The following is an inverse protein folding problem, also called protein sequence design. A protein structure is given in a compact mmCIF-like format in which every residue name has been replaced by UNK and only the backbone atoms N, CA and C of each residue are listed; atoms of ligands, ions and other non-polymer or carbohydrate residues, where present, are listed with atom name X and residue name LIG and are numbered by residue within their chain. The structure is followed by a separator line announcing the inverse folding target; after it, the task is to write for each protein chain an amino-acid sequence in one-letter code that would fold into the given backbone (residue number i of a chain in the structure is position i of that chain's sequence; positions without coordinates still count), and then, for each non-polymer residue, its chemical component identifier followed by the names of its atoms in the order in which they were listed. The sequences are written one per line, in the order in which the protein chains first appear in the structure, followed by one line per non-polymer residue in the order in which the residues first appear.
data_IF_590066593239
#
_entry.id   IF_590066593239
#
_cell.length_a   1.000
_cell.length_b   1.000
_cell.length_c   1.000
_cell.angle_alpha   90.00
_cell.angle_beta   90.00
_cell.angle_gamma   90.00
#
_symmetry.space_group_name_H-M   'P 1'
#
loop_
_entity.id
_entity.type
_entity.pdbx_description
1 polymer ?
#
# COMPACT_ATOMS: atom_id res chain seq x y z
N UNK A 1 -14.48 -11.18 20.86
CA UNK A 1 -14.59 -10.44 19.42
C UNK A 1 -15.10 -8.95 19.63
N UNK A 2 -14.75 -8.33 18.69
CA UNK A 2 -15.03 -7.11 18.47
C UNK A 2 -16.25 -6.71 17.65
N UNK A 3 -17.22 -5.77 17.86
CA UNK A 3 -18.58 -6.09 16.60
C UNK A 3 -18.40 -4.64 16.10
N UNK A 4 -18.26 -4.40 15.14
CA UNK A 4 -18.12 -2.92 14.29
C UNK A 4 -19.51 -2.73 14.22
N UNK A 5 -19.96 -1.79 14.90
CA UNK A 5 -20.96 -1.26 14.72
C UNK A 5 -21.24 -0.13 14.64
N UNK A 6 -21.88 1.27 14.71
CA UNK A 6 -22.39 2.35 14.62
C UNK A 6 -21.53 3.28 15.66
N UNK A 7 -21.36 2.21 17.23
CA UNK A 7 -20.86 2.94 18.34
C UNK A 7 -18.95 2.74 17.78
N UNK A 8 -18.62 1.57 17.25
CA UNK A 8 -16.94 1.02 16.61
C UNK A 8 -17.21 2.26 15.86
N UNK A 9 -17.54 2.69 14.50
CA UNK A 9 -17.47 3.45 13.68
C UNK A 9 -17.41 5.36 14.05
N UNK A 10 -18.18 5.19 14.61
CA UNK A 10 -17.91 6.74 15.66
C UNK A 10 -16.86 6.90 16.29
N UNK A 11 -16.41 6.39 16.78
CA UNK A 11 -15.19 6.27 17.65
C UNK A 11 -14.14 6.20 17.16
N UNK A 12 -14.12 5.20 15.80
CA UNK A 12 -12.79 5.79 15.02
C UNK A 12 -13.04 6.53 14.01
N UNK A 13 -13.56 7.12 13.43
CA UNK A 13 -13.76 8.10 12.40
C UNK A 13 -13.99 9.27 12.93
N UNK A 14 -13.30 10.61 13.56
CA UNK A 14 -13.30 11.31 13.06
C UNK A 14 -14.38 12.37 12.67
N UNK A 15 -15.30 13.14 13.07
CA UNK A 15 -15.67 14.39 12.18
C UNK A 15 -14.54 15.63 11.59
N UNK A 16 -14.58 15.89 10.61
CA UNK A 16 -13.43 17.09 9.57
C UNK A 16 -13.74 18.06 10.73
N UNK A 17 -12.64 18.73 11.11
CA UNK A 17 -12.98 20.19 11.59
C UNK A 17 -12.44 21.03 10.14
N UNK A 18 -13.49 22.09 9.92
CA UNK A 18 -13.60 22.98 8.60
C UNK A 18 -12.40 24.02 8.25
N UNK A 19 -11.41 24.49 9.62
CA UNK A 19 -10.01 24.85 9.79
C UNK A 19 -9.15 23.79 9.06
N UNK A 20 -9.54 22.81 8.92
CA UNK A 20 -8.09 21.66 8.25
C UNK A 20 -8.09 21.27 7.13
N UNK A 21 -6.75 21.24 6.54
CA UNK A 21 -6.34 20.63 5.06
C UNK A 21 -5.89 19.37 4.75
N UNK A 22 -5.58 19.06 4.12
CA UNK A 22 -5.81 17.52 3.54
C UNK A 22 -4.21 16.64 4.11
N UNK A 23 -3.32 17.91 4.72
CA UNK A 23 -2.15 17.25 5.45
C UNK A 23 -2.13 16.80 6.79
N UNK A 24 -3.75 17.07 7.32
CA UNK A 24 -3.81 16.85 8.61
C UNK A 24 -4.56 15.44 9.12
N UNK A 25 -4.90 14.81 7.97
CA UNK A 25 -5.52 13.48 8.18
C UNK A 25 -4.61 12.47 7.33
N UNK A 26 -3.28 12.62 7.34
CA UNK A 26 -2.29 11.73 7.40
C UNK A 26 -2.10 11.41 5.80
N UNK A 27 -0.71 10.81 5.29
CA UNK A 27 -0.10 10.49 4.26
C UNK A 27 -0.03 8.22 4.36
N UNK A 28 -1.02 7.86 3.02
CA UNK A 28 -1.04 6.11 3.48
C UNK A 28 -0.02 6.47 1.75
N UNK A 29 1.02 5.18 1.95
CA UNK A 29 1.98 4.66 0.68
C UNK A 29 1.00 3.10 0.32
N UNK A 30 0.48 3.08 -0.18
CA UNK A 30 -0.40 1.75 -1.33
C UNK A 30 1.07 0.81 -1.82
N UNK A 31 1.74 -0.32 -1.60
CA UNK A 31 2.03 -0.77 -2.38
C UNK A 31 1.68 -2.22 -2.67
N UNK A 32 1.02 -2.34 -3.88
CA UNK A 32 -0.02 -3.20 -4.31
C UNK A 32 -0.21 -3.34 -5.89
N UNK A 33 -0.87 -4.24 -5.91
CA UNK A 33 -1.21 -4.38 -7.45
C UNK A 33 0.53 -5.04 -8.13
N UNK A 34 -0.35 -5.60 -9.53
CA UNK A 34 0.72 -6.31 -10.23
C UNK A 34 -0.04 -6.53 -11.69
N UNK A 35 0.92 -7.07 -12.71
CA UNK A 35 0.37 -7.19 -14.44
C UNK A 35 -1.28 -8.63 -13.63
N UNK A 36 -2.54 -8.15 -14.40
CA UNK A 36 -3.55 -9.15 -13.91
C UNK A 36 -3.90 -8.67 -12.60
N UNK A 37 -3.37 -7.98 -11.94
CA UNK A 37 -4.10 -7.55 -10.48
C UNK A 37 -4.32 -5.97 -9.99
N UNK A 38 -4.68 -5.17 -11.34
CA UNK A 38 -5.02 -3.83 -10.93
C UNK A 38 -5.98 -3.41 -10.26
N UNK A 39 -7.13 -4.40 -10.22
CA UNK A 39 -8.31 -4.06 -8.82
C UNK A 39 -7.87 -4.41 -8.00
N UNK A 40 -7.24 -4.59 -7.11
CA UNK A 40 -6.20 -5.06 -5.97
C UNK A 40 -6.34 -3.33 -5.47
N UNK A 41 -4.72 -3.36 -6.46
CA UNK A 41 -4.60 -1.92 -6.24
C UNK A 41 -5.47 -0.83 -6.07
N UNK A 42 -6.36 -0.86 -7.41
CA UNK A 42 -7.52 0.38 -7.07
C UNK A 42 -8.28 0.20 -5.80
N UNK A 43 -8.70 -0.92 -5.70
CA UNK A 43 -9.32 -1.20 -4.13
C UNK A 43 -8.67 -0.68 -2.85
N UNK A 44 -7.48 -0.96 -2.88
CA UNK A 44 -6.53 -0.70 -1.89
C UNK A 44 -6.44 1.00 -1.73
N UNK A 45 -6.81 1.73 -2.69
CA UNK A 45 -6.13 3.28 -2.97
C UNK A 45 -7.35 4.06 -2.86
N UNK A 46 -8.70 3.23 -3.47
CA UNK A 46 -10.08 4.29 -3.59
C UNK A 46 -10.47 3.50 -1.92
N UNK A 47 -10.07 2.83 -1.04
CA UNK A 47 -10.63 2.67 -0.20
C UNK A 47 -9.77 3.55 1.46
N UNK A 48 -8.81 3.63 0.80
CA UNK A 48 -7.91 4.67 1.73
C UNK A 48 -8.51 6.22 1.43
N UNK A 49 -8.76 6.23 -0.03
CA UNK A 49 -9.43 7.93 -0.16
C UNK A 49 -10.66 8.07 0.46
N UNK A 50 -11.95 6.84 0.35
CA UNK A 50 -12.91 6.74 0.91
C UNK A 50 -12.90 6.93 2.75
N UNK A 51 -12.20 6.53 3.63
CA UNK A 51 -11.99 6.57 4.58
C UNK A 51 -11.31 7.85 5.35
N UNK A 52 -11.01 8.37 4.09
CA UNK A 52 -10.67 10.60 4.63
C UNK A 52 -9.26 10.45 4.35
N UNK A 53 -8.13 9.83 4.28
CA UNK A 53 -7.13 10.07 4.08
C UNK A 53 -6.16 11.39 3.50
N UNK A 54 -5.78 11.80 4.04
CA UNK A 54 -5.55 13.13 3.40
C UNK A 54 -4.64 12.86 1.92
N UNK A 55 -3.81 12.14 2.57
CA UNK A 55 -2.70 11.82 0.56
C UNK A 55 -3.11 9.91 0.36
N UNK A 56 -3.06 9.85 -0.57
CA UNK A 56 -3.12 8.39 -1.11
C UNK A 56 -2.07 8.61 -1.89
N UNK A 57 -1.06 7.89 -1.70
CA UNK A 57 -0.30 7.38 -3.13
C UNK A 57 -0.10 6.23 -3.29
N UNK A 58 -0.03 5.26 -4.41
CA UNK A 58 -0.20 3.78 -4.98
C UNK A 58 1.16 3.83 -6.01
N UNK A 59 1.80 2.86 -5.24
CA UNK A 59 2.61 2.26 -5.77
C UNK A 59 2.34 1.37 -6.68
N UNK A 60 2.74 0.96 -8.20
CA UNK A 60 2.23 0.11 -8.99
C UNK A 60 3.33 -0.45 -9.91
N UNK A 61 3.77 -1.87 -10.26
CA UNK A 61 4.11 -1.82 -11.14
C UNK A 61 4.11 -0.64 -12.65
N UNK A 62 5.14 -0.80 -13.28
CA UNK A 62 5.17 0.43 -14.70
C UNK A 62 3.79 -0.30 -15.63
N UNK A 63 3.68 -1.55 -15.82
CA UNK A 63 2.68 -2.00 -16.60
C UNK A 63 1.48 -1.79 -16.36
N UNK A 64 1.46 -1.67 -15.14
CA UNK A 64 -0.10 -1.52 -14.24
C UNK A 64 -0.45 -0.03 -13.82
N UNK A 65 0.71 1.07 -14.41
CA UNK A 65 0.51 2.23 -14.37
C UNK A 65 -0.78 3.01 -15.39
N UNK A 66 -0.57 2.57 -16.69
CA UNK A 66 -1.64 3.75 -17.89
C UNK A 66 -2.95 3.02 -17.05
N UNK A 67 -3.83 1.67 -16.83
CA UNK A 67 -4.79 1.38 -16.20
C UNK A 67 -5.06 2.51 -15.05
N UNK A 68 -4.46 2.33 -13.94
CA UNK A 68 -4.58 2.96 -13.00
C UNK A 68 -4.63 4.06 -13.08
N UNK A 69 -4.03 4.88 -13.62
CA UNK A 69 -4.06 6.43 -13.79
C UNK A 69 -4.98 6.76 -14.29
N UNK A 70 -5.83 6.18 -15.58
CA UNK A 70 -6.74 6.50 -15.89
C UNK A 70 -8.31 6.24 -14.69
N UNK A 71 -8.12 5.54 -14.14
CA UNK A 71 -9.21 4.98 -13.35
C UNK A 71 -9.75 5.71 -11.94
N UNK A 72 -8.33 6.19 -11.26
CA UNK A 72 -8.13 6.55 -9.91
C UNK A 72 -7.91 8.09 -10.21
N UNK A 73 -8.73 9.25 -9.51
CA UNK A 73 -8.56 10.56 -9.92
C UNK A 73 -7.93 11.54 -8.21
N UNK A 74 -8.14 10.67 -7.70
CA UNK A 74 -7.92 11.18 -5.88
C UNK A 74 -6.49 10.76 -6.01
N UNK A 75 -6.09 9.59 -5.79
CA UNK A 75 -4.80 8.89 -5.37
C UNK A 75 -3.79 9.37 -6.70
N UNK A 76 -2.25 9.35 -6.13
CA UNK A 76 -1.49 9.51 -6.53
C UNK A 76 -0.71 8.70 -7.02
N UNK A 77 -0.69 7.76 -8.30
CA UNK A 77 -0.38 6.57 -8.69
C UNK A 77 0.97 7.09 -9.76
N UNK A 78 1.84 6.42 -9.04
CA UNK A 78 3.21 6.13 -8.70
C UNK A 78 3.89 4.65 -9.59
N UNK A 79 4.14 4.96 -10.97
CA UNK A 79 4.70 3.80 -11.52
C UNK A 79 6.30 3.46 -11.13
N UNK A 80 6.77 2.03 -10.97
CA UNK A 80 7.82 1.43 -10.11
C UNK A 80 8.36 0.85 -11.61
N UNK A 81 9.68 0.41 -11.57
CA UNK A 81 10.50 -0.65 -12.05
C UNK A 81 9.87 -2.24 -11.68
N UNK A 82 9.40 -2.82 -13.02
CA UNK A 82 9.28 -3.81 -13.10
C UNK A 82 10.38 -4.93 -13.62
N UNK A 83 9.43 -6.04 -13.39
CA UNK A 83 10.87 -7.63 -14.17
C UNK A 83 9.64 -7.97 -15.38
N UNK A 84 9.95 -8.88 -16.14
CA UNK A 84 9.20 -9.35 -17.29
C UNK A 84 8.07 -10.04 -16.62
N UNK A 85 7.76 -10.14 -15.72
CA UNK A 85 5.80 -10.98 -15.41
C UNK A 85 5.49 -9.90 -15.03
N UNK A 86 5.78 -8.57 -15.10
CA UNK A 86 5.06 -7.24 -14.31
C UNK A 86 4.91 -7.13 -13.05
N UNK A 87 5.76 -7.78 -12.53
CA UNK A 87 6.10 -7.84 -10.61
C UNK A 87 6.87 -6.79 -10.27
N UNK A 88 6.93 -6.20 -9.07
CA UNK A 88 7.68 -5.10 -8.65
C UNK A 88 9.54 -5.73 -9.09
N UNK A 89 10.47 -4.90 -9.71
CA UNK A 89 11.99 -5.10 -9.46
C UNK A 89 12.40 -4.98 -8.56
N UNK A 90 13.77 -5.53 -8.47
CA UNK A 90 14.65 -5.13 -7.53
C UNK A 90 14.83 -3.42 -7.37
N UNK A 91 15.01 -2.92 -8.68
CA UNK A 91 15.23 -1.59 -8.79
C UNK A 91 14.47 -0.58 -8.47
N UNK A 92 13.28 -1.11 -7.85
CA UNK A 92 11.70 0.01 -6.88
C UNK A 92 12.11 0.21 -5.68
N UNK A 93 13.13 -0.65 -5.09
CA UNK A 93 13.15 -0.64 -3.38
C UNK A 93 13.97 0.83 -3.24
N UNK A 94 14.65 1.52 -3.71
CA UNK A 94 14.99 2.92 -3.22
C UNK A 94 14.09 3.94 -3.83
N UNK A 95 12.74 3.76 -4.36
CA UNK A 95 12.21 5.07 -4.51
C UNK A 95 11.02 4.36 -3.79
N UNK A 96 10.51 3.05 -3.53
CA UNK A 96 9.57 2.48 -2.39
C UNK A 96 9.73 3.38 -1.03
N UNK A 97 11.11 2.97 -0.76
CA UNK A 97 11.92 3.57 0.55
C UNK A 97 11.83 4.87 0.64
N UNK A 98 11.82 5.85 -0.15
CA UNK A 98 11.70 6.97 -0.50
C UNK A 98 10.43 7.20 -0.35
N UNK A 99 9.71 6.84 -0.50
CA UNK A 99 7.93 7.33 -0.40
C UNK A 99 8.06 6.93 1.01
N UNK A 100 8.01 5.96 1.79
CA UNK A 100 7.66 5.13 3.00
C UNK A 100 8.35 6.08 3.94
N UNK A 101 9.44 6.81 3.82
CA UNK A 101 10.02 8.10 4.59
C UNK A 101 8.63 9.43 4.88
N UNK A 102 7.96 9.07 3.93
CA UNK A 102 7.24 10.22 3.82
C UNK A 102 5.69 9.72 4.36
N UNK A 103 5.87 8.62 4.51
CA UNK A 103 4.08 7.92 5.01
C UNK A 103 3.64 7.93 6.05
N UNK A 104 2.42 8.06 6.58
CA UNK A 104 2.37 8.12 8.12
C UNK A 104 2.11 6.58 8.19
N UNK A 105 1.70 5.90 6.93
CA UNK A 105 1.17 4.72 7.07
C UNK A 105 1.35 3.93 5.56
N UNK A 106 1.66 2.44 5.61
CA UNK A 106 2.08 1.88 4.80
C UNK A 106 1.21 0.24 4.64
N UNK A 107 0.55 0.25 3.64
CA UNK A 107 -0.62 -1.00 3.05
C UNK A 107 0.49 -1.72 2.14
N UNK A 108 0.86 -2.76 2.26
CA UNK A 108 1.66 -3.89 1.74
C UNK A 108 0.80 -5.02 1.38
N UNK A 109 0.76 -5.86 0.24
CA UNK A 109 0.15 -6.80 -0.38
C UNK A 109 -0.78 -7.04 -1.48
N UNK A 110 -1.81 -6.47 -1.28
CA UNK A 110 -2.87 -6.37 -2.21
C UNK A 110 -2.76 -6.49 -3.19
N UNK A 111 -2.59 -7.95 -3.73
CA UNK A 111 -1.94 -8.35 -5.57
C UNK A 111 -0.94 -8.07 -6.30
N UNK A 112 0.03 -8.16 -5.09
CA UNK A 112 1.65 -7.79 -5.05
C UNK A 112 2.33 -9.15 -6.72
N UNK A 113 1.79 -10.45 -6.64
CA UNK A 113 1.99 -11.52 -6.41
C UNK A 113 2.97 -12.06 -5.46
N UNK A 114 3.43 -13.05 -6.38
CA UNK A 114 5.30 -13.68 -5.50
C UNK A 114 6.24 -14.04 -6.25
N UNK A 115 6.90 -14.06 -5.76
CA UNK A 115 8.84 -13.88 -6.20
C UNK A 115 9.61 -13.72 -5.36
N UNK A 116 11.06 -14.03 -5.08
CA UNK A 116 11.82 -13.67 -3.96
C UNK A 116 12.21 -12.17 -4.18
N UNK A 117 12.02 -11.51 -5.32
CA UNK A 117 12.57 -10.44 -5.35
C UNK A 117 12.01 -9.33 -4.48
N UNK A 118 10.45 -9.93 -4.71
CA UNK A 118 8.81 -9.44 -3.79
C UNK A 118 9.22 -9.53 -2.49
N UNK A 119 10.02 -10.65 -2.40
CA UNK A 119 9.86 -10.98 -0.86
C UNK A 119 11.30 -10.23 -0.05
N UNK A 120 12.33 -10.19 -0.28
CA UNK A 120 13.69 -8.83 -0.42
C UNK A 120 12.65 -7.48 -0.33
N UNK A 121 12.01 -7.35 -1.21
CA UNK A 121 11.56 -6.04 -1.11
C UNK A 121 10.11 -5.69 -0.44
N UNK A 122 9.64 -6.95 0.64
CA UNK A 122 8.62 -6.42 1.91
C UNK A 122 8.86 -6.76 2.68
N UNK A 123 9.98 -7.43 2.81
CA UNK A 123 10.96 -7.82 4.20
C UNK A 123 12.04 -6.60 4.60
N UNK A 124 12.65 -6.00 3.62
CA UNK A 124 13.21 -4.43 3.55
C UNK A 124 12.56 -3.50 4.00
N UNK A 125 11.13 -3.22 3.02
CA UNK A 125 10.21 -2.41 3.59
C UNK A 125 9.93 -2.60 5.40
N UNK A 126 9.77 -3.20 5.70
CA UNK A 126 9.58 -3.86 6.87
C UNK A 126 10.39 -3.40 8.15
N UNK A 127 11.50 -3.74 7.42
CA UNK A 127 12.75 -3.09 8.56
C UNK A 127 13.40 -2.06 8.52
N UNK A 128 12.66 -1.31 7.52
CA UNK A 128 13.40 0.12 7.61
C UNK A 128 12.25 1.30 6.91
N UNK A 129 10.65 0.75 7.05
CA UNK A 129 9.73 1.82 7.80
C UNK A 129 9.66 2.21 8.93
N UNK A 130 9.19 3.37 8.64
CA UNK A 130 9.02 4.00 10.52
C UNK A 130 7.99 4.28 10.45
N UNK A 131 6.68 4.05 9.88
CA UNK A 131 5.57 4.48 9.95
C UNK A 131 5.08 3.27 10.37
N UNK A 132 3.21 3.33 10.45
CA UNK A 132 2.82 1.98 10.41
C UNK A 132 2.32 1.23 9.67
N UNK A 133 2.34 0.09 9.33
CA UNK A 133 2.18 -0.89 8.56
C UNK A 133 1.19 -1.55 8.80
N UNK A 134 0.48 -1.82 7.44
CA UNK A 134 -0.71 -3.08 7.11
C UNK A 134 -0.10 -3.86 6.41
N UNK A 135 -0.38 -5.36 6.33
CA UNK A 135 0.00 -6.49 5.47
C UNK A 135 -0.71 -7.00 5.31
N UNK A 136 -1.27 -7.63 4.19
CA UNK A 136 -2.76 -8.41 3.76
C UNK A 136 -1.98 -9.00 2.46
N UNK A 137 -2.89 -10.00 2.04
CA UNK A 137 -2.84 -10.96 1.22
C UNK A 137 -1.21 -11.47 0.80
N UNK A 138 -0.46 -11.19 -0.44
CA UNK A 138 1.04 -11.77 -1.14
C UNK A 138 1.63 -11.14 0.09
N UNK A 139 1.66 -10.01 1.07
CA UNK A 139 2.65 -9.42 1.75
C UNK A 139 2.81 -9.67 3.11
N UNK A 140 1.15 -10.36 3.87
CA UNK A 140 1.63 -10.92 4.92
C UNK A 140 2.22 -12.81 4.86
N UNK A 141 1.62 -12.85 3.66
CA UNK A 141 2.82 -14.82 3.04
C UNK A 141 4.39 -14.10 3.15
N UNK A 142 4.94 -13.04 3.10
CA UNK A 142 6.46 -13.42 3.37
C UNK A 142 6.53 -13.53 5.20
N UNK A 143 6.07 -12.87 6.02
CA UNK A 143 5.79 -13.45 7.14
C UNK A 143 5.95 -14.66 7.81
N UNK A 144 4.75 -15.80 6.52
CA UNK A 144 5.15 -16.99 7.53
C UNK A 144 6.18 -17.90 6.70
N UNK A 145 6.79 -17.54 5.74
CA UNK A 145 7.68 -18.17 4.98
C UNK A 145 9.32 -18.14 5.80
N UNK A 146 9.49 -16.87 6.14
CA UNK A 146 10.40 -16.48 7.20
C UNK A 146 9.97 -17.40 8.63
N UNK A 147 8.78 -17.28 9.25
CA UNK A 147 8.84 -18.07 10.51
C UNK A 147 9.34 -19.40 10.16
N UNK A 148 9.09 -20.58 9.14
CA UNK A 148 9.23 -21.31 8.71
C UNK A 148 10.85 -22.09 8.45
N UNK A 149 11.16 -20.94 7.88
CA UNK A 149 12.85 -20.97 7.28
C UNK A 149 13.77 -20.75 9.10
N UNK A 150 13.05 -20.71 10.03
CA UNK A 150 14.11 -19.94 11.03
C UNK A 150 13.79 -21.56 11.83
N UNK A 151 13.08 -22.30 11.45
CA UNK A 151 12.54 -23.71 12.46
C UNK A 151 13.86 -25.01 12.01
#
# INVERSE_FOLDING_TARGET
MIEINQDFADGVLHSRNPETNKNDYGRILCVCGSAGYTGAAYFSAQGAVRMGSGVVTLAVPQGAWPVLAVKLNEPVVRPMPQDENGLFSVDALPKLLALAEKADALLIGCGLGRSDTLTEIVCTLLEKAKCQLVLDADGARVLTIQVESCQ
#
